data_IF_962664785462
#
_entry.id   IF_962664785462
#
_cell.length_a   1.000
_cell.length_b   1.000
_cell.length_c   1.000
_cell.angle_alpha   90.00
_cell.angle_beta   90.00
_cell.angle_gamma   90.00
#
_symmetry.space_group_name_H-M   'P 1'
#
loop_
_entity.id
_entity.type
_entity.pdbx_description
1 polymer ?
#
# COMPACT_ATOMS: atom_id res chain seq x y z
N UNK A 1 14.06 9.30 -8.20
CA UNK A 1 14.17 7.99 -8.54
C UNK A 1 13.23 7.27 -6.87
N UNK A 2 12.49 6.48 -6.68
CA UNK A 2 12.08 5.91 -5.31
C UNK A 2 12.95 5.03 -4.86
N UNK A 3 14.30 5.44 -3.70
CA UNK A 3 14.82 4.49 -3.34
C UNK A 3 14.34 2.87 -2.48
N UNK A 4 14.09 1.92 -2.92
CA UNK A 4 13.22 0.81 -1.85
C UNK A 4 13.63 0.39 -0.85
N UNK A 5 15.05 0.56 -0.88
CA UNK A 5 16.16 -0.05 0.31
C UNK A 5 15.55 1.39 1.59
N UNK A 6 15.32 2.33 1.63
CA UNK A 6 14.84 3.29 2.29
C UNK A 6 13.59 3.32 2.56
N UNK A 7 12.42 2.75 1.61
CA UNK A 7 10.76 2.91 2.09
C UNK A 7 10.27 1.86 2.77
N UNK A 8 11.15 0.65 2.65
CA UNK A 8 10.81 -0.49 2.95
C UNK A 8 11.64 -0.64 4.49
N UNK A 9 12.42 -0.39 4.63
CA UNK A 9 13.33 -0.10 5.94
C UNK A 9 12.91 -0.12 7.20
N UNK A 10 12.54 -0.67 8.23
CA UNK A 10 11.70 -0.80 9.47
C UNK A 10 10.39 -1.51 9.27
N UNK A 11 9.86 -1.49 8.12
CA UNK A 11 8.32 -2.00 7.74
C UNK A 11 8.27 -3.48 7.82
N UNK A 12 6.64 -4.07 7.97
CA UNK A 12 6.88 -5.14 7.86
C UNK A 12 6.85 -6.31 5.89
N UNK A 13 7.24 -5.25 4.93
CA UNK A 13 7.34 -5.73 4.08
C UNK A 13 9.44 -5.90 3.40
N UNK A 14 9.66 -5.48 4.57
CA UNK A 14 11.48 -5.00 4.56
C UNK A 14 11.89 -6.90 4.28
N UNK A 15 11.52 -7.85 4.74
CA UNK A 15 11.62 -8.98 3.99
C UNK A 15 11.54 -9.81 3.31
N UNK A 16 9.75 -9.32 2.62
CA UNK A 16 9.44 -9.46 1.02
C UNK A 16 10.59 -8.65 -0.19
N UNK A 17 11.00 -7.41 0.28
CA UNK A 17 11.95 -6.87 -0.29
C UNK A 17 13.33 -7.26 -0.85
N UNK A 18 13.77 -7.57 0.81
CA UNK A 18 15.16 -8.26 0.68
C UNK A 18 15.49 -9.23 0.00
N UNK A 19 14.68 -10.22 0.40
CA UNK A 19 14.68 -11.14 -0.34
C UNK A 19 14.05 -11.67 -1.93
N UNK A 20 13.64 -10.62 -2.40
CA UNK A 20 13.18 -10.68 -3.72
C UNK A 20 11.81 -11.66 -3.91
N UNK A 21 11.17 -11.61 -2.92
CA UNK A 21 9.52 -12.26 -3.03
C UNK A 21 9.13 -11.44 -3.83
N UNK A 22 8.52 -10.41 -3.93
CA UNK A 22 8.27 -9.34 -4.76
C UNK A 22 7.91 -9.80 -5.82
N UNK A 23 9.08 -10.02 -6.35
CA UNK A 23 9.32 -10.89 -7.88
C UNK A 23 8.90 -11.89 -8.08
N UNK A 24 9.82 -12.84 -7.70
CA UNK A 24 10.12 -14.28 -7.76
C UNK A 24 8.79 -14.89 -7.55
N UNK A 25 8.41 -15.92 -8.90
CA UNK A 25 7.58 -17.11 -8.76
C UNK A 25 5.78 -16.11 -9.32
N UNK A 26 6.40 -15.16 -9.35
CA UNK A 26 4.87 -14.58 -9.79
C UNK A 26 5.07 -13.85 -11.31
N UNK A 27 3.82 -13.77 -12.12
CA UNK A 27 3.74 -13.41 -13.34
C UNK A 27 3.50 -11.74 -13.32
N UNK A 28 3.58 -11.62 -12.24
CA UNK A 28 3.12 -9.76 -11.69
C UNK A 28 3.62 -9.02 -10.33
N UNK A 29 4.94 -9.08 -10.86
CA UNK A 29 6.21 -8.29 -10.39
C UNK A 29 5.76 -6.49 -10.09
N UNK A 30 5.33 -6.23 -10.71
CA UNK A 30 4.92 -4.47 -10.84
C UNK A 30 3.57 -4.07 -9.88
N UNK A 31 2.99 -5.35 -10.10
CA UNK A 31 1.78 -4.91 -9.57
C UNK A 31 1.93 -5.15 -7.83
N UNK A 32 2.70 -6.67 -7.85
CA UNK A 32 3.24 -6.73 -6.18
C UNK A 32 3.75 -5.49 -5.78
N UNK A 33 5.07 -4.84 -6.05
CA UNK A 33 5.78 -3.88 -5.81
C UNK A 33 4.84 -2.79 -5.72
N UNK A 34 4.25 -2.35 -6.57
CA UNK A 34 3.18 -1.22 -6.55
C UNK A 34 2.30 -1.31 -5.26
N UNK A 35 1.26 -2.55 -4.99
CA UNK A 35 1.26 -2.84 -3.54
C UNK A 35 1.73 -2.87 -2.69
N UNK A 36 2.86 -2.89 -2.42
CA UNK A 36 3.75 -3.00 -1.07
C UNK A 36 4.22 -1.27 -1.22
N UNK A 37 4.76 -0.66 -2.13
CA UNK A 37 4.89 0.66 -2.45
C UNK A 37 4.22 1.27 -1.47
N UNK A 38 2.86 1.22 -1.95
CA UNK A 38 1.88 2.94 -1.65
C UNK A 38 1.46 2.43 -0.34
N UNK A 39 1.64 1.04 0.24
CA UNK A 39 0.79 0.75 1.45
C UNK A 39 2.74 1.47 2.61
N UNK A 40 3.40 1.35 2.37
CA UNK A 40 4.55 1.68 2.66
C UNK A 40 5.05 3.12 2.69
N UNK A 41 4.42 3.85 1.53
CA UNK A 41 4.37 5.02 1.63
C UNK A 41 3.24 5.83 2.54
N UNK A 42 2.23 5.08 2.32
CA UNK A 42 1.36 6.36 3.14
C UNK A 42 1.64 5.72 4.71
N UNK A 43 2.42 4.66 4.97
CA UNK A 43 2.45 4.44 6.67
C UNK A 43 3.43 5.49 6.63
N UNK A 44 4.59 5.72 6.43
CA UNK A 44 5.35 6.73 6.40
C UNK A 44 4.90 8.59 6.38
N UNK A 45 4.71 8.44 5.55
CA UNK A 45 3.85 10.05 5.00
C UNK A 45 2.26 10.25 6.01
N UNK A 46 2.00 9.29 6.05
CA UNK A 46 0.23 9.71 5.88
C UNK A 46 -0.31 10.24 4.64
N UNK A 47 -1.95 10.64 4.19
CA UNK A 47 -1.88 10.81 3.54
C UNK A 47 -3.26 10.11 2.65
N UNK A 48 -3.42 10.95 1.17
CA UNK A 48 -4.30 10.12 0.08
C UNK A 48 -3.18 9.57 -0.75
N UNK A 49 -3.07 7.88 -0.77
CA UNK A 49 -3.27 7.38 -2.75
C UNK A 49 -4.31 7.14 -3.15
N UNK A 50 -3.79 7.24 -4.46
CA UNK A 50 -4.32 6.91 -5.58
C UNK A 50 -3.51 6.41 -6.39
N UNK A 51 -4.20 4.94 -7.33
CA UNK A 51 -3.89 5.13 -8.53
C UNK A 51 -3.42 5.78 -9.85
N UNK A 52 -2.45 6.00 -10.73
CA UNK A 52 -2.88 6.43 -11.12
C UNK A 52 -3.56 7.37 -12.49
N UNK A 53 -4.58 6.04 -12.85
CA UNK A 53 -5.38 6.28 -13.49
C UNK A 53 -6.98 6.54 -13.14
N UNK A 54 -6.82 6.96 -11.86
CA UNK A 54 -7.98 7.71 -10.96
C UNK A 54 -8.24 9.03 -11.29
N UNK A 55 -9.51 9.39 -11.84
CA UNK A 55 -9.17 11.08 -11.98
C UNK A 55 -10.14 11.26 -10.48
N UNK A 56 -10.41 12.52 -9.98
CA UNK A 56 -10.93 13.45 -8.96
C UNK A 56 -12.02 14.13 -9.25
N UNK A 57 -13.40 13.50 -9.91
CA UNK A 57 -14.33 14.73 -9.92
C UNK A 57 -14.58 15.79 -9.08
N UNK A 58 -14.07 15.50 -7.52
CA UNK A 58 -14.47 16.33 -6.60
C UNK A 58 -13.24 16.90 -6.20
N UNK A 59 -13.14 17.53 -4.96
CA UNK A 59 -12.01 18.28 -3.91
C UNK A 59 -12.16 16.79 -3.28
N UNK A 60 -11.46 15.96 -2.61
CA UNK A 60 -11.14 15.07 -2.17
C UNK A 60 -10.28 15.49 -0.42
N UNK A 61 -9.82 16.75 -0.61
CA UNK A 61 -9.16 16.85 0.63
C UNK A 61 -9.56 16.88 2.07
N UNK A 62 -10.90 17.04 1.86
CA UNK A 62 -11.52 16.90 3.26
C UNK A 62 -11.68 14.85 3.58
N UNK A 63 -11.19 13.84 2.81
CA UNK A 63 -11.26 12.49 3.16
C UNK A 63 -10.37 12.27 3.99
N UNK A 64 -10.53 11.35 5.14
CA UNK A 64 -9.62 10.93 6.13
C UNK A 64 -10.05 9.45 6.07
N UNK A 65 -9.02 8.34 6.62
CA UNK A 65 -9.45 7.15 7.12
C UNK A 65 -10.29 6.34 6.68
N UNK A 66 -10.06 6.27 5.26
CA UNK A 66 -11.19 5.43 4.51
C UNK A 66 -9.94 4.49 3.85
N UNK A 67 -10.45 4.09 3.20
CA UNK A 67 -10.36 2.86 1.57
C UNK A 67 -11.43 2.42 0.87
N UNK A 68 -11.00 2.24 -0.36
CA UNK A 68 -12.25 2.22 -1.64
C UNK A 68 -12.55 1.19 -0.89
N UNK A 69 -13.75 0.93 -2.15
CA UNK A 69 -14.39 -0.58 -1.98
C UNK A 69 -14.43 -0.90 -3.76
N UNK A 70 -14.47 -2.41 -4.01
CA UNK A 70 -14.24 -2.53 -4.86
C UNK A 70 -15.60 -3.36 -5.39
N UNK A 71 -16.39 -4.00 -4.93
CA UNK A 71 -17.71 -4.57 -4.87
C UNK A 71 -18.00 -5.11 -3.15
N UNK A 72 -19.50 -5.42 -3.45
CA UNK A 72 -19.90 -5.81 -1.72
C UNK A 72 -19.42 -6.61 -0.49
N UNK A 73 -18.35 -6.92 -0.83
CA UNK A 73 -17.48 -7.54 0.32
C UNK A 73 -15.83 -7.12 0.01
N UNK A 74 -15.67 -6.56 -1.14
CA UNK A 74 -13.91 -6.75 -1.62
C UNK A 74 -13.58 -5.37 -1.19
N UNK A 75 -12.14 -4.87 -0.39
CA UNK A 75 -11.78 -3.82 0.21
C UNK A 75 -10.73 -3.88 -1.65
N UNK A 76 -10.65 -2.27 -2.23
CA UNK A 76 -9.92 -2.03 -2.70
C UNK A 76 -8.57 -1.17 -2.34
N UNK A 77 -7.60 -1.57 -2.53
CA UNK A 77 -6.25 -0.39 -2.41
C UNK A 77 -5.34 0.15 -2.96
N UNK A 78 -6.45 0.33 -4.35
CA UNK A 78 -6.12 1.63 -5.63
C UNK A 78 -6.59 3.22 -5.15
N UNK A 79 -7.67 3.35 -4.40
CA UNK A 79 -7.71 5.11 -3.54
C UNK A 79 -8.16 4.31 -2.26
N UNK A 80 -6.88 5.00 -1.48
CA UNK A 80 -7.24 5.57 0.19
C UNK A 80 -6.63 6.07 0.78
N UNK A 81 -6.85 6.72 2.41
CA UNK A 81 -6.25 7.67 2.95
C UNK A 81 -6.24 7.03 4.46
N UNK A 82 -4.96 7.21 4.70
CA UNK A 82 -4.73 6.95 6.13
C UNK A 82 -3.87 8.06 7.09
N UNK A 83 -4.04 8.18 8.28
CA UNK A 83 -3.25 9.23 9.22
C UNK A 83 -1.32 8.34 9.17
N UNK A 84 -0.58 9.00 9.50
CA UNK A 84 0.53 7.91 9.54
C UNK A 84 0.35 7.51 10.84
N UNK A 85 1.25 6.45 10.99
CA UNK A 85 0.87 5.26 11.89
C UNK A 85 -0.49 5.00 12.33
N UNK A 86 -1.12 4.95 11.48
CA UNK A 86 -2.82 4.33 11.74
C UNK A 86 -2.19 3.13 12.15
N UNK A 87 -3.35 2.38 12.83
CA UNK A 87 -2.83 0.91 13.40
C UNK A 87 -3.81 0.18 12.78
N UNK A 88 -4.54 0.52 12.03
CA UNK A 88 -5.30 0.13 11.15
C UNK A 88 -4.59 -0.40 9.56
N UNK A 89 -3.55 0.18 9.55
CA UNK A 89 -3.08 0.36 8.05
C UNK A 89 -2.11 -0.59 8.80
N UNK A 90 -1.19 -0.12 9.55
CA UNK A 90 0.04 -1.17 10.51
C UNK A 90 -0.51 -2.80 10.56
N UNK A 91 -1.74 -3.15 11.21
CA UNK A 91 -2.16 -4.25 10.94
C UNK A 91 -2.62 -4.91 9.38
N UNK A 92 -2.75 -4.47 8.20
CA UNK A 92 -3.35 -4.63 7.23
C UNK A 92 -1.45 -4.65 6.65
N UNK A 93 -0.49 -3.91 7.20
CA UNK A 93 0.56 -4.46 6.35
C UNK A 93 1.19 -5.57 6.65
N UNK A 94 0.99 -5.61 8.46
CA UNK A 94 1.24 -7.12 9.11
C UNK A 94 0.29 -8.66 8.40
N UNK A 95 -0.48 -8.20 8.40
CA UNK A 95 -1.37 -9.18 7.54
C UNK A 95 -0.98 -10.13 6.38
N UNK A 96 -0.32 -9.02 5.43
CA UNK A 96 -0.14 -9.14 3.57
C UNK A 96 1.18 -9.62 4.09
N UNK A 97 2.13 -9.02 4.93
CA UNK A 97 3.84 -9.86 5.26
C UNK A 97 3.52 -10.71 5.58
N UNK A 98 2.96 -11.58 6.58
CA UNK A 98 2.37 -12.87 6.52
C UNK A 98 1.72 -13.93 5.78
N UNK A 99 1.23 -13.54 5.29
CA UNK A 99 0.42 -14.24 4.21
C UNK A 99 0.79 -14.04 2.49
N UNK A 100 2.24 -13.14 2.64
CA UNK A 100 2.34 -13.28 0.97
C UNK A 100 3.35 -14.05 0.12
N UNK A 101 2.98 -14.59 -1.15
CA UNK A 101 3.60 -16.23 -0.97
C UNK A 101 4.60 -15.62 -1.78
#
# INVERSE_FOLDING_TARGET
YLNLSILFNNTPFQDIISSGRWRNGTSFPEVNLSDLTRLALVSHTGGLYTDTDAVAIRNTDKLRNFVGIQDGSTLANGLFHFDRTSPYLKAVMENIAKSFQ
#
